data_IF_145145202662
#
_entry.id   IF_145145202662
#
_cell.length_a   1.000
_cell.length_b   1.000
_cell.length_c   1.000
_cell.angle_alpha   90.00
_cell.angle_beta   90.00
_cell.angle_gamma   90.00
#
_symmetry.space_group_name_H-M   'P 1'
#
loop_
_entity.id
_entity.type
_entity.pdbx_description
1 polymer ?
#
# COMPACT_ATOMS: atom_id res chain seq x y z
N UNK A 1 9.34 7.47 26.96
CA UNK A 1 8.52 6.03 25.84
C UNK A 1 8.36 6.69 24.48
N UNK A 2 8.33 5.99 23.76
CA UNK A 2 8.79 6.64 22.24
C UNK A 2 6.93 6.30 21.73
N UNK A 3 6.76 7.41 21.10
CA UNK A 3 5.24 7.67 20.67
C UNK A 3 5.22 7.43 18.89
N UNK A 4 6.28 6.41 18.66
CA UNK A 4 6.26 5.67 17.13
C UNK A 4 4.90 5.03 16.97
N UNK A 5 4.02 5.82 15.86
CA UNK A 5 2.82 4.82 15.70
C UNK A 5 2.88 3.75 14.93
N UNK A 6 2.44 2.50 14.89
CA UNK A 6 2.28 1.27 14.28
C UNK A 6 0.85 1.43 13.32
N UNK A 7 0.95 1.59 12.04
CA UNK A 7 -0.30 1.51 11.09
C UNK A 7 -0.21 1.03 10.40
N UNK A 8 -1.20 0.26 9.83
CA UNK A 8 -1.54 -1.08 8.83
C UNK A 8 -2.36 -0.31 7.73
N UNK A 9 -1.60 -0.68 6.21
CA UNK A 9 -1.91 0.14 5.29
C UNK A 9 -2.84 -1.21 4.61
N UNK A 10 -2.82 -1.16 3.68
CA UNK A 10 -3.63 -2.46 2.79
C UNK A 10 -3.33 -1.70 1.19
N UNK A 11 -2.72 -2.11 0.37
CA UNK A 11 -2.58 -2.18 -0.83
C UNK A 11 -3.01 -3.32 -2.02
N UNK A 12 -3.35 -2.21 -3.00
CA UNK A 12 -3.71 -3.18 -3.75
C UNK A 12 -3.65 -3.09 -5.54
N UNK A 13 -3.81 -3.77 -6.53
CA UNK A 13 -3.80 -3.53 -7.86
C UNK A 13 -4.07 -4.66 -8.57
N UNK A 14 -4.87 -4.58 -9.62
CA UNK A 14 -5.71 -5.18 -10.33
C UNK A 14 -5.34 -5.01 -11.81
N UNK A 15 -4.39 -4.18 -11.87
CA UNK A 15 -3.54 -3.69 -13.43
C UNK A 15 -2.28 -4.08 -13.68
N UNK A 16 -1.66 -4.18 -15.29
CA UNK A 16 -0.72 -4.36 -15.69
C UNK A 16 0.02 -5.87 -14.84
N UNK A 17 1.33 -5.41 -14.03
CA UNK A 17 2.41 -6.38 -13.59
C UNK A 17 1.66 -6.26 -11.96
N UNK A 18 0.44 -6.86 -11.39
CA UNK A 18 0.48 -6.82 -10.44
C UNK A 18 1.03 -6.84 -9.03
N UNK A 19 2.04 -8.04 -8.48
CA UNK A 19 2.76 -8.13 -7.64
C UNK A 19 4.12 -6.64 -7.94
N UNK A 20 4.74 -6.97 -9.61
CA UNK A 20 5.49 -5.76 -9.23
C UNK A 20 4.98 -4.26 -8.79
N UNK A 21 3.81 -3.86 -9.15
CA UNK A 21 3.16 -2.60 -8.56
C UNK A 21 3.12 -2.70 -7.24
N UNK A 22 2.76 -3.50 -5.97
CA UNK A 22 2.86 -3.81 -5.24
C UNK A 22 4.29 -3.51 -4.65
N UNK A 23 4.77 -4.28 -4.81
CA UNK A 23 6.60 -4.18 -4.67
C UNK A 23 7.11 -2.41 -4.62
N UNK A 24 6.43 -2.12 -6.14
CA UNK A 24 6.79 -0.55 -5.97
C UNK A 24 6.29 0.28 -4.92
N UNK A 25 4.93 0.26 -4.66
CA UNK A 25 4.24 0.59 -3.93
C UNK A 25 4.86 0.85 -1.96
N UNK A 26 5.38 -0.77 -1.55
CA UNK A 26 5.96 -0.71 -0.61
C UNK A 26 7.21 0.37 -0.31
N UNK A 27 7.86 0.15 -1.84
CA UNK A 27 9.43 0.74 -1.38
C UNK A 27 9.40 2.29 -1.74
N UNK A 28 8.24 3.18 -2.27
CA UNK A 28 7.80 4.59 -2.22
C UNK A 28 7.40 4.57 -0.81
N UNK A 29 6.87 4.02 -0.07
CA UNK A 29 6.30 4.12 1.21
C UNK A 29 7.95 4.14 1.92
N UNK A 30 8.74 3.36 1.94
CA UNK A 30 9.74 2.66 2.46
C UNK A 30 10.92 4.65 3.01
N UNK A 31 10.26 5.04 1.72
CA UNK A 31 10.94 6.95 1.61
C UNK A 31 10.63 7.35 2.81
N UNK A 32 9.66 7.36 3.15
CA UNK A 32 9.24 7.93 4.40
C UNK A 32 8.61 7.35 5.42
N UNK A 33 8.44 6.41 5.46
CA UNK A 33 8.31 5.58 6.93
C UNK A 33 8.67 3.80 6.72
N UNK A 34 8.82 3.52 7.92
CA UNK A 34 9.82 2.52 8.62
C UNK A 34 8.89 1.20 8.43
N UNK A 35 9.05 0.66 7.55
CA UNK A 35 8.18 -1.07 6.90
C UNK A 35 8.61 -1.58 7.95
N UNK A 36 7.61 -2.32 8.88
CA UNK A 36 7.80 -3.26 10.09
C UNK A 36 7.72 -4.83 9.61
N UNK A 37 6.33 -4.92 8.39
CA UNK A 37 5.92 -6.11 8.51
C UNK A 37 5.62 -6.15 7.17
N UNK A 38 5.12 -6.75 6.19
CA UNK A 38 4.92 -7.18 4.86
C UNK A 38 4.22 -8.53 4.85
N UNK A 39 3.02 -8.36 4.68
CA UNK A 39 1.87 -9.80 4.69
C UNK A 39 2.11 -10.47 3.62
N UNK A 40 1.81 -11.72 3.26
CA UNK A 40 1.50 -12.31 1.76
C UNK A 40 0.56 -11.71 1.36
N UNK A 41 1.16 -12.14 -0.30
CA UNK A 41 0.25 -11.57 -1.52
C UNK A 41 -1.19 -12.40 -1.20
N UNK A 42 -2.18 -12.01 -1.04
CA UNK A 42 -3.54 -12.62 -1.20
C UNK A 42 -4.33 -12.05 -2.83
N UNK A 43 -5.13 -12.72 -2.92
CA UNK A 43 -5.86 -12.41 -4.21
C UNK A 43 -7.72 -12.00 -3.56
N UNK A 44 -7.80 -11.07 -3.90
CA UNK A 44 -9.46 -10.71 -3.73
C UNK A 44 -10.13 -11.01 -5.23
N UNK A 45 -11.60 -10.98 -5.72
CA UNK A 45 -12.16 -10.88 -6.44
C UNK A 45 -13.08 -9.78 -6.44
N UNK A 46 -13.19 -8.93 -7.83
CA UNK A 46 -13.84 -7.88 -7.97
C UNK A 46 -15.63 -8.52 -7.83
N UNK A 47 -16.21 -7.67 -6.56
CA UNK A 47 -17.74 -8.16 -6.05
C UNK A 47 -18.62 -7.71 -7.35
N UNK A 48 -18.51 -7.26 -8.29
CA UNK A 48 -19.82 -6.16 -8.90
C UNK A 48 -19.24 -6.47 -10.48
N UNK A 49 -18.54 -6.64 -10.77
CA UNK A 49 -17.50 -6.61 -12.09
C UNK A 49 -17.12 -7.95 -12.71
N UNK A 50 -17.55 -9.00 -12.85
CA UNK A 50 -16.72 -9.96 -12.85
C UNK A 50 -15.69 -9.98 -14.39
N UNK A 51 -16.14 -8.88 -15.22
CA UNK A 51 -14.91 -9.29 -16.09
C UNK A 51 -13.33 -8.43 -15.66
N UNK A 52 -13.11 -7.84 -14.46
CA UNK A 52 -12.33 -7.25 -13.97
C UNK A 52 -11.28 -8.47 -13.44
N UNK A 53 -10.21 -8.19 -13.58
CA UNK A 53 -8.95 -9.04 -13.16
C UNK A 53 -9.10 -8.95 -11.59
N UNK A 54 -8.57 -10.08 -10.97
CA UNK A 54 -8.66 -10.62 -9.54
C UNK A 54 -7.58 -9.12 -9.18
N UNK A 55 -7.88 -8.95 -7.70
CA UNK A 55 -7.08 -7.78 -6.58
C UNK A 55 -6.02 -8.47 -6.58
N UNK A 56 -4.63 -8.36 -6.54
CA UNK A 56 -3.93 -8.48 -5.92
C UNK A 56 -3.31 -7.67 -4.72
N UNK A 57 -3.22 -7.97 -3.20
CA UNK A 57 -3.29 -7.21 -2.31
C UNK A 57 -2.26 -7.44 -1.25
N UNK A 58 -1.80 -6.86 -0.31
CA UNK A 58 -1.15 -7.06 0.70
C UNK A 58 -1.14 -6.00 1.46
N UNK A 59 -0.66 -6.59 2.82
CA UNK A 59 -0.85 -5.35 4.36
C UNK A 59 0.15 -5.32 4.53
N UNK A 60 0.59 -4.15 4.92
CA UNK A 60 2.14 -3.72 5.64
C UNK A 60 1.83 -2.91 6.87
N UNK A 61 2.78 -2.78 8.08
CA UNK A 61 2.86 -2.27 8.98
C UNK A 61 4.02 -1.43 8.88
N UNK A 62 3.64 -0.26 9.60
CA UNK A 62 4.67 0.77 9.06
C UNK A 62 4.73 1.38 10.17
N UNK A 63 5.60 2.38 10.61
CA UNK A 63 6.16 3.04 11.96
C UNK A 63 6.41 4.42 10.72
N UNK A 64 5.41 5.51 11.29
CA UNK A 64 5.54 6.69 10.47
C UNK A 64 5.33 7.85 11.89
N UNK A 65 6.56 8.81 11.57
CA UNK A 65 6.39 10.00 12.46
C UNK A 65 5.70 11.19 12.50
N UNK A 66 5.15 11.32 11.19
CA UNK A 66 4.44 12.68 11.17
C UNK A 66 2.62 12.38 11.57
N UNK A 67 1.79 13.45 10.98
CA UNK A 67 0.86 13.44 11.61
C UNK A 67 -0.14 12.35 10.53
N UNK A 68 -1.37 12.08 10.85
CA UNK A 68 -2.19 11.35 10.08
C UNK A 68 -2.61 11.84 8.20
N UNK A 69 -2.59 13.48 8.21
CA UNK A 69 -3.63 13.89 6.99
C UNK A 69 -1.65 14.00 6.27
N UNK A 70 -0.40 13.78 6.86
CA UNK A 70 0.35 14.39 6.24
C UNK A 70 0.95 12.60 5.83
N UNK A 71 0.69 11.52 6.47
CA UNK A 71 0.77 10.18 5.97
C UNK A 71 -0.68 10.47 4.28
N UNK A 72 -1.42 10.65 5.00
CA UNK A 72 -2.45 10.52 3.60
C UNK A 72 -2.15 11.71 2.62
N UNK A 73 -1.41 12.79 2.19
CA UNK A 73 -0.81 13.61 1.81
C UNK A 73 -0.07 12.65 0.96
N UNK A 74 0.95 12.16 1.47
CA UNK A 74 2.51 11.21 1.13
C UNK A 74 1.63 10.15 0.20
N UNK A 75 0.63 9.27 0.65
CA UNK A 75 0.06 8.21 -0.04
C UNK A 75 -0.76 8.55 -1.17
N UNK A 76 -1.63 9.45 -0.98
CA UNK A 76 -1.74 10.24 -2.41
C UNK A 76 -0.34 10.30 -3.40
N UNK A 77 0.34 10.95 -3.06
CA UNK A 77 1.03 10.90 -4.05
C UNK A 77 2.18 10.29 -4.74
N UNK A 78 1.70 9.07 -4.14
CA UNK A 78 2.45 7.65 -4.10
C UNK A 78 1.14 6.80 -5.36
N UNK A 79 0.14 7.01 -5.48
CA UNK A 79 -1.23 6.88 -5.83
C UNK A 79 -1.04 7.32 -7.56
N UNK A 80 -0.25 8.97 -7.19
CA UNK A 80 -0.34 9.64 -8.68
C UNK A 80 0.41 8.76 -9.12
N UNK A 81 1.97 8.93 -8.85
CA UNK A 81 2.99 8.21 -9.58
C UNK A 81 2.94 6.92 -10.01
N UNK A 82 2.09 6.27 -9.41
CA UNK A 82 1.42 4.66 -10.26
C UNK A 82 1.03 4.87 -10.79
N UNK A 83 -0.12 5.91 -11.05
CA UNK A 83 -0.97 6.45 -12.30
C UNK A 83 -2.37 5.85 -12.18
N UNK A 84 -2.48 6.06 -10.61
CA UNK A 84 -3.89 5.46 -10.21
C UNK A 84 -4.68 6.69 -9.85
#
# INVERSE_FOLDING_TARGET
MKNSNSIFLSLGSNIGDKESNLIDGVRLISNFAKIIKISSVYKTEPLLYKEQDDFFNIVIEIEYQGTARNLLIKIKEIETQMGR
#
